data_IF_516203590650
#
_entry.id   IF_516203590650
#
_cell.length_a   1.000
_cell.length_b   1.000
_cell.length_c   1.000
_cell.angle_alpha   90.00
_cell.angle_beta   90.00
_cell.angle_gamma   90.00
#
_symmetry.space_group_name_H-M   'P 1'
#
loop_
_entity.id
_entity.type
_entity.pdbx_description
1 polymer ?
#
# COMPACT_ATOMS: atom_id res chain seq x y z
N UNK A 1 54.28 -4.24 -27.26
CA UNK A 1 53.85 -5.49 -26.52
C UNK A 1 53.73 -5.60 -24.98
N UNK A 2 52.66 -4.83 -24.53
CA UNK A 2 51.21 -5.77 -24.30
C UNK A 2 51.52 -6.78 -23.01
N UNK A 3 51.24 -6.97 -22.10
CA UNK A 3 49.70 -6.25 -21.13
C UNK A 3 50.08 -7.16 -19.82
N UNK A 4 50.15 -6.59 -18.78
CA UNK A 4 49.26 -5.88 -17.88
C UNK A 4 48.27 -6.68 -17.51
N UNK A 5 47.62 -7.48 -16.02
CA UNK A 5 46.56 -7.83 -15.83
C UNK A 5 46.36 -9.19 -14.89
N UNK A 6 46.73 -9.11 -14.02
CA UNK A 6 46.43 -8.66 -12.60
C UNK A 6 44.69 -9.48 -12.60
N UNK A 7 44.89 -11.12 -12.27
CA UNK A 7 43.43 -11.66 -11.71
C UNK A 7 43.17 -11.38 -10.12
N UNK A 8 42.14 -10.42 -10.13
CA UNK A 8 41.35 -9.92 -8.90
C UNK A 8 40.45 -10.56 -9.10
N UNK A 9 40.42 -11.40 -8.59
CA UNK A 9 39.23 -12.29 -7.66
C UNK A 9 38.42 -11.70 -6.75
N UNK A 10 37.10 -10.87 -7.72
CA UNK A 10 35.91 -10.69 -6.32
C UNK A 10 35.47 -11.43 -6.27
N UNK A 11 35.63 -11.31 -5.03
CA UNK A 11 34.64 -11.65 -3.78
C UNK A 11 33.93 -10.39 -2.61
N UNK A 12 32.87 -10.13 -2.95
CA UNK A 12 32.65 -9.15 -2.01
C UNK A 12 31.21 -8.31 -2.40
N UNK A 13 29.73 -9.36 -2.27
CA UNK A 13 28.65 -9.10 -2.76
C UNK A 13 27.50 -9.57 -1.55
N UNK A 14 27.58 -10.85 -0.82
CA UNK A 14 27.34 -11.55 0.05
C UNK A 14 26.39 -11.11 1.33
N UNK A 15 27.10 -8.98 1.63
CA UNK A 15 26.67 -9.13 3.47
C UNK A 15 25.35 -7.92 3.05
N UNK A 16 25.46 -7.39 1.78
CA UNK A 16 24.49 -6.40 1.72
C UNK A 16 23.17 -7.12 1.45
N UNK A 17 22.98 -7.78 1.00
CA UNK A 17 20.98 -8.31 -0.15
C UNK A 17 20.62 -9.25 1.46
N UNK A 18 21.51 -10.18 2.33
CA UNK A 18 20.84 -10.64 2.91
C UNK A 18 20.19 -9.84 4.29
N UNK A 19 21.11 -8.20 4.71
CA UNK A 19 20.36 -7.88 5.95
C UNK A 19 18.78 -7.07 5.17
N UNK A 20 19.07 -6.62 3.88
CA UNK A 20 17.72 -5.84 3.24
C UNK A 20 16.88 -6.50 2.99
N UNK A 21 17.10 -7.89 2.74
CA UNK A 21 16.08 -9.14 2.80
C UNK A 21 15.16 -9.56 3.77
N UNK A 22 16.21 -9.85 5.26
CA UNK A 22 15.88 -9.77 6.38
C UNK A 22 14.91 -9.19 7.09
N UNK A 23 15.35 -7.35 6.81
CA UNK A 23 14.68 -5.90 7.21
C UNK A 23 13.46 -6.06 6.23
N UNK A 24 13.13 -6.72 5.51
CA UNK A 24 11.97 -6.79 4.48
C UNK A 24 10.96 -7.24 5.48
N UNK A 25 11.49 -8.62 5.93
CA UNK A 25 10.63 -9.94 6.16
C UNK A 25 9.97 -9.43 7.38
N UNK A 26 11.40 -8.55 8.48
CA UNK A 26 10.53 -8.08 9.60
C UNK A 26 9.90 -7.17 9.66
N UNK A 27 9.41 -6.26 8.72
CA UNK A 27 8.70 -5.18 8.44
C UNK A 27 7.24 -5.45 7.91
N UNK A 28 7.10 -6.46 7.70
CA UNK A 28 5.86 -7.72 7.00
C UNK A 28 5.38 -8.22 8.41
N UNK A 29 6.20 -8.78 8.90
CA UNK A 29 5.71 -9.69 10.59
C UNK A 29 5.23 -8.78 11.09
N UNK A 30 6.01 -7.60 11.34
CA UNK A 30 5.65 -6.46 12.49
C UNK A 30 3.74 -6.16 12.08
N UNK A 31 3.86 -5.24 11.05
CA UNK A 31 2.33 -5.22 10.57
C UNK A 31 1.73 -6.26 10.56
N UNK A 32 1.96 -7.20 9.94
CA UNK A 32 0.64 -7.86 10.04
C UNK A 32 0.28 -8.98 11.35
N UNK A 33 1.83 -8.76 12.65
CA UNK A 33 0.99 -8.78 13.94
C UNK A 33 0.05 -7.83 14.64
N UNK A 34 0.32 -6.79 13.90
CA UNK A 34 -0.26 -5.11 15.04
C UNK A 34 -1.69 -5.47 14.61
N UNK A 35 -1.89 -5.74 13.16
CA UNK A 35 -3.00 -5.48 12.41
C UNK A 35 -4.15 -6.93 12.84
N UNK A 36 -3.59 -8.08 13.11
CA UNK A 36 -4.14 -8.73 13.36
C UNK A 36 -4.61 -8.60 14.99
N UNK A 37 -4.19 -8.24 15.81
CA UNK A 37 -4.40 -7.91 17.15
C UNK A 37 -5.26 -7.28 17.47
N UNK A 38 -5.10 -5.91 16.53
CA UNK A 38 -6.52 -4.70 16.67
C UNK A 38 -7.01 -5.24 16.39
N UNK A 39 -7.76 -5.98 15.02
CA UNK A 39 -9.06 -6.11 14.63
C UNK A 39 -9.44 -7.62 15.00
N UNK A 40 -8.48 -8.58 15.78
CA UNK A 40 -9.17 -9.69 16.41
C UNK A 40 -9.72 -8.95 17.75
N UNK A 41 -9.40 -8.02 18.30
CA UNK A 41 -9.80 -7.50 19.81
C UNK A 41 -11.30 -6.41 19.43
N UNK A 42 -10.84 -5.96 18.70
CA UNK A 42 -12.22 -4.95 18.30
C UNK A 42 -13.47 -6.10 17.79
N UNK A 43 -13.45 -6.77 17.19
CA UNK A 43 -14.08 -7.79 16.54
C UNK A 43 -14.53 -8.67 17.57
N UNK A 44 -14.37 -9.49 18.67
CA UNK A 44 -14.10 -10.21 19.83
C UNK A 44 -15.30 -8.86 20.88
N UNK A 45 -14.89 -7.73 20.97
CA UNK A 45 -15.69 -6.73 21.98
C UNK A 45 -17.11 -6.32 21.46
N UNK A 46 -17.09 -6.39 20.34
CA UNK A 46 -18.14 -6.01 19.87
C UNK A 46 -19.10 -7.19 19.65
N UNK A 47 -19.03 -8.60 19.32
CA UNK A 47 -19.98 -9.54 19.68
C UNK A 47 -20.26 -9.55 21.02
N UNK A 48 -19.05 -9.78 22.11
CA UNK A 48 -19.07 -9.21 23.74
C UNK A 48 -20.29 -8.39 23.79
N UNK A 49 -20.45 -7.35 23.50
CA UNK A 49 -21.13 -5.76 23.73
C UNK A 49 -22.53 -6.62 23.17
N UNK A 50 -22.67 -7.04 22.13
CA UNK A 50 -23.71 -7.27 21.67
C UNK A 50 -25.05 -8.42 22.41
N UNK A 51 -23.87 -9.59 23.00
CA UNK A 51 -24.01 -10.75 23.76
C UNK A 51 -24.73 -9.86 25.07
N UNK A 52 -24.55 -8.67 25.50
CA UNK A 52 -24.65 -8.25 26.92
C UNK A 52 -26.27 -7.74 26.80
N UNK A 53 -26.15 -7.81 25.63
CA UNK A 53 -27.77 -7.09 25.50
C UNK A 53 -28.48 -8.44 25.06
N UNK A 54 -28.09 -9.08 24.87
CA UNK A 54 -29.11 -10.27 24.46
C UNK A 54 -30.01 -11.36 25.29
N UNK A 55 -29.42 -11.65 26.91
CA UNK A 55 -29.47 -12.19 27.46
C UNK A 55 -29.04 -13.93 26.65
N UNK A 56 -28.36 -14.13 26.31
CA UNK A 56 -27.59 -14.83 25.55
C UNK A 56 -26.75 -16.23 26.54
N UNK A 57 -27.02 -17.16 26.51
CA UNK A 57 -26.35 -18.44 27.41
C UNK A 57 -24.72 -18.07 27.02
N UNK A 58 -23.98 -17.80 28.04
CA UNK A 58 -22.64 -17.98 28.12
C UNK A 58 -21.58 -19.19 27.07
N UNK A 59 -22.11 -19.84 27.22
CA UNK A 59 -21.71 -21.20 26.70
C UNK A 59 -21.79 -20.93 25.03
N UNK A 60 -22.76 -20.10 24.67
CA UNK A 60 -23.05 -20.02 22.54
C UNK A 60 -22.22 -18.40 22.73
N UNK A 61 -22.22 -17.39 24.00
CA UNK A 61 -21.49 -16.38 23.41
C UNK A 61 -19.88 -16.55 23.80
N UNK A 62 -19.33 -17.28 24.65
CA UNK A 62 -17.70 -17.35 24.23
C UNK A 62 -17.66 -17.80 23.02
N UNK A 63 -18.12 -18.91 22.78
CA UNK A 63 -17.04 -19.37 21.27
C UNK A 63 -17.43 -18.97 20.11
N UNK A 64 -18.52 -18.13 20.17
CA UNK A 64 -18.68 -16.90 19.22
C UNK A 64 -17.85 -16.25 19.09
N UNK A 65 -17.67 -15.29 20.33
CA UNK A 65 -16.40 -14.10 20.81
C UNK A 65 -14.93 -14.92 20.46
N UNK A 66 -14.80 -16.05 20.23
CA UNK A 66 -13.33 -16.64 20.35
C UNK A 66 -13.97 -17.05 18.65
N UNK A 67 -14.71 -17.36 17.80
CA UNK A 67 -14.60 -17.50 16.35
C UNK A 67 -14.71 -16.07 15.93
N UNK A 68 -15.12 -15.11 16.41
CA UNK A 68 -15.13 -13.86 15.88
C UNK A 68 -13.81 -12.70 15.84
N UNK A 69 -13.28 -13.27 17.04
CA UNK A 69 -12.02 -12.79 17.06
C UNK A 69 -10.66 -13.37 16.11
N UNK A 70 -10.83 -14.55 16.14
CA UNK A 70 -9.71 -15.37 15.53
C UNK A 70 -9.98 -14.90 13.96
N UNK A 71 -11.33 -14.71 13.39
CA UNK A 71 -11.87 -14.26 11.87
C UNK A 71 -11.24 -13.11 11.95
N UNK A 72 -11.46 -11.92 12.78
CA UNK A 72 -11.06 -10.55 12.80
C UNK A 72 -9.05 -10.57 12.87
N UNK A 73 -8.31 -11.32 13.65
CA UNK A 73 -7.28 -11.74 13.79
C UNK A 73 -6.94 -12.37 12.28
N UNK A 74 -7.34 -13.47 12.01
CA UNK A 74 -7.11 -13.86 10.53
C UNK A 74 -7.01 -12.28 9.34
N UNK A 75 -8.46 -12.13 9.57
CA UNK A 75 -8.92 -10.81 8.19
C UNK A 75 -7.08 -9.60 8.25
N UNK A 76 -7.18 -9.35 10.05
CA UNK A 76 -5.97 -8.15 10.42
C UNK A 76 -4.59 -8.76 9.55
N UNK A 77 -4.20 -9.83 9.60
CA UNK A 77 -3.02 -10.42 9.65
C UNK A 77 -2.81 -10.85 8.14
N UNK A 78 -3.58 -10.92 7.13
CA UNK A 78 -3.68 -10.94 5.75
C UNK A 78 -3.43 -9.19 5.41
N UNK A 79 -4.44 -8.04 6.09
CA UNK A 79 -4.30 -6.83 5.37
C UNK A 79 -3.14 -6.33 5.83
N UNK A 80 -2.57 -6.92 7.44
CA UNK A 80 -0.69 -6.46 7.83
C UNK A 80 -0.24 -6.67 6.98
N UNK A 81 -0.03 -8.03 6.40
CA UNK A 81 0.75 -8.40 5.45
C UNK A 81 0.88 -7.90 4.24
N UNK A 82 -0.09 -7.38 3.55
CA UNK A 82 -0.20 -6.45 1.80
C UNK A 82 0.24 -5.06 2.50
N UNK A 83 0.10 -4.81 3.65
CA UNK A 83 0.66 -3.33 4.19
C UNK A 83 2.13 -3.15 4.34
N UNK A 84 2.39 -4.38 5.08
CA UNK A 84 4.19 -4.55 5.39
C UNK A 84 5.03 -4.98 3.73
N UNK A 85 4.37 -5.29 2.54
CA UNK A 85 4.84 -5.74 1.46
C UNK A 85 4.88 -4.56 0.79
N UNK A 86 3.76 -3.17 1.09
CA UNK A 86 3.88 -2.23 -0.13
C UNK A 86 4.73 -1.21 1.01
N UNK A 87 5.12 -1.23 2.46
CA UNK A 87 6.08 -0.61 3.20
C UNK A 87 7.87 -1.27 2.41
N UNK A 88 7.76 -2.54 2.86
CA UNK A 88 9.04 -3.33 1.97
C UNK A 88 9.70 -2.73 0.90
N UNK A 89 8.83 -1.84 0.22
CA UNK A 89 8.80 -1.65 -1.09
C UNK A 89 9.22 0.05 -1.38
N UNK A 90 9.24 0.82 -0.24
CA UNK A 90 9.57 2.09 -0.29
C UNK A 90 11.23 2.44 -0.25
N UNK A 91 11.29 2.71 -1.04
CA UNK A 91 12.79 3.44 -0.93
C UNK A 91 13.43 4.15 0.12
N UNK A 92 14.87 4.01 0.29
CA UNK A 92 15.47 4.72 1.58
C UNK A 92 14.88 6.13 1.79
N UNK A 93 14.60 6.79 2.85
CA UNK A 93 13.97 8.12 2.80
C UNK A 93 12.22 8.37 2.30
N UNK A 94 12.12 7.38 1.08
CA UNK A 94 10.76 7.10 0.99
C UNK A 94 9.89 7.18 1.90
N UNK A 95 8.70 8.15 2.16
CA UNK A 95 7.38 8.01 3.09
C UNK A 95 6.24 8.23 2.07
N UNK A 96 5.02 7.45 2.39
CA UNK A 96 3.26 7.52 2.01
C UNK A 96 3.18 8.57 2.62
N UNK A 97 2.84 9.25 1.79
CA UNK A 97 1.91 10.89 2.09
C UNK A 97 0.11 10.62 2.39
N UNK A 98 -0.24 10.02 1.07
CA UNK A 98 -1.86 9.83 1.31
C UNK A 98 -1.82 8.18 0.41
N UNK A 99 -3.07 7.52 0.77
CA UNK A 99 -3.24 6.39 0.14
C UNK A 99 -4.73 6.41 -0.66
N UNK A 100 -5.26 6.21 -1.58
CA UNK A 100 -6.10 6.28 -1.71
C UNK A 100 -6.90 4.77 -2.08
N UNK A 101 -8.31 4.56 -2.15
CA UNK A 101 -8.78 3.13 -3.03
C UNK A 101 -9.42 4.10 -4.27
N UNK A 102 -9.07 3.49 -5.59
CA UNK A 102 -9.21 4.08 -6.69
C UNK A 102 -10.12 2.47 -7.60
N UNK A 103 -10.94 2.97 -8.45
CA UNK A 103 -11.47 2.24 -9.70
C UNK A 103 -10.87 2.39 -10.84
N UNK A 104 -11.01 1.17 -11.79
CA UNK A 104 -10.41 1.40 -12.84
C UNK A 104 -11.89 2.07 -13.67
N UNK A 105 -11.51 3.02 -14.39
CA UNK A 105 -12.49 3.72 -14.72
C UNK A 105 -12.80 3.25 -16.53
N UNK A 106 -13.37 2.25 -16.57
CA UNK A 106 -13.56 1.50 -17.66
C UNK A 106 -13.93 -0.16 -18.03
N UNK A 107 -13.63 -0.58 -16.64
CA UNK A 107 -14.26 -2.25 -16.46
C UNK A 107 -15.65 -2.60 -16.65
N UNK A 108 -16.46 -3.49 -17.31
CA UNK A 108 -17.52 -3.93 -16.91
C UNK A 108 -17.75 -4.81 -16.25
N UNK A 109 -16.65 -5.30 -15.81
CA UNK A 109 -16.97 -6.59 -14.72
C UNK A 109 -16.14 -6.67 -13.47
N UNK A 110 -17.01 -5.96 -12.35
CA UNK A 110 -16.72 -6.39 -10.69
C UNK A 110 -15.52 -5.16 -10.73
N UNK A 111 -16.00 -3.88 -9.47
CA UNK A 111 -15.47 -3.21 -9.16
C UNK A 111 -13.86 -3.46 -7.91
N UNK A 112 -13.10 -3.73 -9.51
CA UNK A 112 -11.23 -4.06 -8.52
C UNK A 112 -10.86 -3.20 -7.94
N UNK A 113 -10.69 -2.86 -6.52
CA UNK A 113 -10.53 -2.14 -5.83
C UNK A 113 -8.88 -1.93 -5.53
N UNK A 114 -8.30 -0.76 -6.63
CA UNK A 114 -6.83 -0.47 -6.14
C UNK A 114 -6.34 0.41 -5.31
N UNK A 115 -5.39 0.49 -4.73
CA UNK A 115 -4.64 1.15 -3.47
C UNK A 115 -3.78 2.06 -4.57
N UNK A 116 -3.82 3.27 -4.83
CA UNK A 116 -2.97 4.45 -5.17
C UNK A 116 -2.29 5.14 -3.78
N UNK A 117 -1.33 4.98 -4.39
CA UNK A 117 -0.46 5.82 -2.89
C UNK A 117 0.67 6.67 -3.53
N UNK A 118 0.29 7.70 -2.45
CA UNK A 118 0.90 8.86 -3.05
C UNK A 118 2.07 9.18 -2.04
N UNK A 119 3.42 8.83 -2.39
CA UNK A 119 4.40 8.76 -1.91
C UNK A 119 5.47 10.22 -1.98
N UNK A 120 6.33 10.56 -1.14
CA UNK A 120 6.82 11.88 -0.97
C UNK A 120 7.81 11.92 -2.48
N UNK A 121 8.20 11.01 -3.28
CA UNK A 121 9.29 10.80 -4.47
C UNK A 121 7.95 10.20 -5.89
N UNK A 122 7.28 9.49 -5.66
CA UNK A 122 6.24 8.59 -6.54
C UNK A 122 4.92 8.59 -6.48
N UNK A 123 4.06 8.00 -7.75
CA UNK A 123 3.12 7.52 -7.32
C UNK A 123 3.00 6.23 -7.64
N UNK A 124 2.48 5.40 -7.24
CA UNK A 124 1.79 3.71 -7.23
C UNK A 124 1.31 3.23 -7.05
N UNK A 125 0.69 1.98 -8.30
CA UNK A 125 -0.78 1.67 -7.98
C UNK A 125 -0.19 0.54 -7.30
N UNK A 126 -1.45 -0.16 -6.63
CA UNK A 126 -1.50 -1.62 -6.04
C UNK A 126 -2.45 -2.23 -6.16
N UNK A 127 -2.59 -3.62 -6.95
CA UNK A 127 -3.57 -4.74 -6.13
C UNK A 127 -2.90 -5.20 -5.21
N UNK A 128 -3.79 -5.44 -3.82
CA UNK A 128 -3.74 -5.87 -3.17
C UNK A 128 -1.85 -5.80 -2.78
N UNK A 129 -1.08 -7.19 -2.81
CA UNK A 129 0.09 -6.89 -2.55
C UNK A 129 0.90 -7.08 -3.88
N UNK A 130 0.94 -6.32 -5.07
CA UNK A 130 1.42 -6.41 -6.22
C UNK A 130 1.73 -5.01 -6.46
N UNK A 131 2.47 -4.28 -6.60
CA UNK A 131 3.00 -3.00 -7.82
C UNK A 131 2.42 -2.99 -9.31
N UNK A 132 1.38 -2.64 -9.70
CA UNK A 132 1.11 -2.75 -11.30
C UNK A 132 2.08 -1.90 -11.51
N UNK A 133 2.25 -0.33 -10.99
CA UNK A 133 3.83 0.58 -11.69
C UNK A 133 3.93 1.51 -10.45
N UNK A 134 4.71 1.97 -10.76
CA UNK A 134 5.16 3.00 -10.03
C UNK A 134 6.03 4.10 -11.20
N UNK A 135 5.25 5.45 -11.02
CA UNK A 135 5.91 6.49 -11.85
C UNK A 135 6.75 7.63 -11.27
N UNK A 136 7.71 8.19 -11.02
CA UNK A 136 8.10 9.68 -10.30
C UNK A 136 7.24 10.95 -10.93
N UNK A 137 7.42 11.49 -9.45
CA UNK A 137 6.82 12.54 -9.71
C UNK A 137 6.98 13.48 -10.83
N UNK A 138 8.01 13.89 -10.83
CA UNK A 138 8.87 14.33 -12.25
C UNK A 138 8.28 14.21 -13.93
N UNK A 139 7.53 12.75 -14.15
CA UNK A 139 7.60 12.43 -15.03
C UNK A 139 5.79 12.10 -15.22
N UNK A 140 5.19 12.48 -14.12
CA UNK A 140 3.52 12.41 -14.36
C UNK A 140 2.79 13.79 -14.59
N UNK A 141 1.75 13.90 -15.43
CA UNK A 141 0.49 15.23 -15.24
C UNK A 141 -0.73 14.27 -14.51
N UNK A 142 -1.07 15.04 -13.91
CA UNK A 142 -2.51 14.36 -12.87
C UNK A 142 -3.72 15.57 -13.61
N UNK A 143 -4.51 15.16 -13.76
CA UNK A 143 -5.90 16.38 -14.32
C UNK A 143 -7.14 15.23 -13.61
N UNK A 144 -7.85 16.26 -13.32
CA UNK A 144 -9.47 15.93 -12.31
C UNK A 144 -10.68 15.83 -13.68
N UNK A 145 -11.19 14.85 -13.84
CA UNK A 145 -12.25 15.10 -14.68
C UNK A 145 -14.05 14.61 -14.16
N UNK A 146 -14.34 15.31 -13.24
CA UNK A 146 -15.09 14.91 -12.02
C UNK A 146 -14.84 14.51 -11.30
N UNK A 147 -15.55 13.24 -11.01
CA UNK A 147 -14.98 12.19 -9.95
C UNK A 147 -13.82 10.94 -10.27
N UNK A 148 -13.01 11.15 -11.64
CA UNK A 148 -11.98 10.80 -12.47
C UNK A 148 -10.57 11.66 -12.10
N UNK A 149 -9.61 10.17 -12.17
CA UNK A 149 -8.61 11.42 -12.16
C UNK A 149 -7.56 10.31 -13.42
N UNK A 150 -7.51 11.21 -14.03
CA UNK A 150 -6.13 10.53 -15.34
C UNK A 150 -4.84 11.23 -14.48
N UNK A 151 -4.34 10.00 -14.90
CA UNK A 151 -3.02 10.03 -14.99
C UNK A 151 -2.16 9.49 -16.00
N UNK A 152 -1.59 11.11 -16.68
CA UNK A 152 -0.47 11.18 -17.42
C UNK A 152 0.59 10.72 -17.56
N UNK A 153 1.60 10.47 -18.49
CA UNK A 153 3.25 10.19 -18.57
C UNK A 153 3.15 11.70 -18.99
N UNK A 154 3.79 12.62 -18.60
CA UNK A 154 4.17 14.04 -19.45
C UNK A 154 4.90 13.79 -20.72
N UNK A 155 5.60 12.41 -20.85
CA UNK A 155 5.60 12.29 -22.69
C UNK A 155 5.16 11.06 -23.34
N UNK A 156 4.61 10.37 -22.81
CA UNK A 156 4.18 9.04 -23.30
C UNK A 156 2.52 8.90 -23.21
N UNK A 157 2.09 10.02 -22.69
CA UNK A 157 0.22 10.23 -22.66
C UNK A 157 -0.26 9.51 -21.59
N UNK A 158 -1.60 9.13 -21.87
CA UNK A 158 -2.76 8.27 -20.84
C UNK A 158 -1.73 7.43 -20.30
N UNK A 159 -1.59 7.20 -18.91
CA UNK A 159 -1.29 5.41 -18.21
C UNK A 159 -2.18 5.02 -17.78
N UNK A 160 -3.33 5.91 -17.26
CA UNK A 160 -4.39 5.25 -16.17
C UNK A 160 -5.28 5.93 -16.20
N UNK A 161 -6.60 5.87 -15.96
CA UNK A 161 -8.05 6.41 -15.42
C UNK A 161 -8.22 5.85 -14.38
N UNK A 162 -8.85 6.73 -13.15
CA UNK A 162 -8.82 5.75 -12.06
C UNK A 162 -10.37 7.00 -11.79
N UNK A 163 -11.50 5.81 -11.14
CA UNK A 163 -12.33 6.82 -10.49
C UNK A 163 -11.81 6.68 -9.07
N UNK A 164 -11.53 7.70 -8.07
CA UNK A 164 -11.47 7.95 -7.03
C UNK A 164 -13.18 7.73 -5.72
N UNK A 165 -12.66 6.55 -4.71
CA UNK A 165 -13.81 6.72 -3.94
C UNK A 165 -13.91 7.88 -3.55
N UNK A 166 -15.16 8.19 -3.88
CA UNK A 166 -15.41 10.21 -3.39
C UNK A 166 -15.88 10.09 -1.89
N UNK A 167 -16.18 9.31 -1.14
CA UNK A 167 -16.52 9.43 0.67
C UNK A 167 -15.28 10.25 1.20
N UNK A 168 -13.87 9.64 0.39
CA UNK A 168 -12.77 9.87 1.38
C UNK A 168 -11.87 10.96 0.73
N UNK A 169 -11.64 11.64 -0.65
CA UNK A 169 -11.16 12.44 -0.96
C UNK A 169 -11.69 13.21 -2.14
N UNK A 170 -11.10 14.38 -2.47
CA UNK A 170 -11.84 15.08 -3.65
C UNK A 170 -10.34 14.93 -5.05
N UNK A 171 -10.83 14.41 -5.91
CA UNK A 171 -9.92 14.73 -7.16
C UNK A 171 -9.25 16.02 -7.29
N UNK A 172 -9.77 17.01 -6.98
CA UNK A 172 -8.92 18.31 -7.39
C UNK A 172 -7.93 18.23 -6.32
N UNK A 173 -8.08 17.98 -5.00
CA UNK A 173 -7.18 18.15 -3.56
C UNK A 173 -5.39 17.13 -4.03
N UNK A 174 -6.02 16.08 -5.04
CA UNK A 174 -5.07 15.07 -5.12
C UNK A 174 -4.00 15.58 -6.66
N UNK A 175 -4.86 15.99 -7.51
CA UNK A 175 -4.25 17.33 -8.61
C UNK A 175 -3.21 18.02 -7.86
N UNK A 176 -3.71 19.22 -7.35
CA UNK A 176 -3.02 20.07 -6.42
C UNK A 176 -2.18 19.85 -5.37
N UNK A 177 -1.60 18.22 -4.65
CA UNK A 177 -0.91 17.84 -4.25
C UNK A 177 -0.24 17.34 -5.60
N UNK A 178 -0.66 16.94 -6.43
CA UNK A 178 1.20 15.97 -7.28
C UNK A 178 1.34 17.06 -7.49
N UNK A 179 0.80 18.49 -8.37
CA UNK A 179 1.66 19.13 -8.51
C UNK A 179 2.22 20.07 -7.84
N UNK A 180 2.00 20.45 -6.52
CA UNK A 180 3.41 20.61 -5.64
C UNK A 180 4.24 19.95 -5.09
N UNK A 181 4.18 18.02 -5.42
CA UNK A 181 5.21 17.04 -5.57
C UNK A 181 6.02 16.84 -6.27
N UNK A 182 5.61 17.65 -7.89
CA UNK A 182 6.14 17.39 -8.85
C UNK A 182 6.81 18.66 -8.91
N UNK A 183 6.50 19.89 -8.32
CA UNK A 183 7.64 20.87 -8.46
C UNK A 183 8.86 20.92 -7.08
N UNK A 184 8.32 19.99 -6.19
CA UNK A 184 9.92 19.66 -5.44
C UNK A 184 10.36 18.69 -5.89
N UNK A 185 9.86 17.77 -6.71
CA UNK A 185 11.22 16.78 -7.05
C UNK A 185 12.14 17.01 -8.29
N UNK A 186 11.00 18.10 -9.26
CA UNK A 186 12.17 18.86 -10.05
C UNK A 186 13.41 19.77 -9.25
N UNK A 187 13.15 20.31 -8.27
CA UNK A 187 14.18 21.05 -7.54
C UNK A 187 15.36 20.05 -6.62
N UNK A 188 15.14 18.94 -6.47
CA UNK A 188 15.37 17.48 -5.68
C UNK A 188 16.34 16.75 -6.39
N UNK A 189 16.10 16.79 -8.32
CA UNK A 189 17.77 16.39 -9.21
C UNK A 189 18.17 17.63 -9.43
#
# INVERSE_FOLDING_TARGET
>A
MAAVGETEDGNGDGIGDGDASARRRQVVRRSAVVTACGLGSLAAAQVAVSSLESDVAWWVTVPVVLLAGAAGAWGGARVGRVEGIRKAALGPGECVLSAYIVHPAGGERVPDRYSLRVTNRRLRLWDRAEELWSHPWHALRLTAEGPLVLVHHTEQGPIARLALDSELAAPEELVLAAARLRSRSRRAG
#
